data_IF_724149649347
#
_entry.id   IF_724149649347
#
_cell.length_a   1.000
_cell.length_b   1.000
_cell.length_c   1.000
_cell.angle_alpha   90.00
_cell.angle_beta   90.00
_cell.angle_gamma   90.00
#
_symmetry.space_group_name_H-M   'P 1'
#
loop_
_entity.id
_entity.type
_entity.pdbx_description
1 polymer ?
#
# COMPACT_ATOMS: atom_id res chain seq x y z
N UNK A 1 -25.80 7.21 -32.19
CA UNK A 1 -24.72 6.63 -30.80
C UNK A 1 -25.37 4.89 -30.65
N UNK A 2 -23.89 4.87 -31.04
CA UNK A 2 -24.37 3.19 -30.98
C UNK A 2 -23.70 3.17 -29.37
N UNK A 3 -25.14 2.68 -28.47
CA UNK A 3 -24.56 1.91 -26.76
C UNK A 3 -23.59 0.89 -27.01
N UNK A 4 -22.28 0.71 -27.12
CA UNK A 4 -21.48 -0.69 -26.92
C UNK A 4 -22.26 -1.13 -25.60
N UNK A 5 -23.23 -2.19 -25.75
CA UNK A 5 -23.40 -3.09 -24.85
C UNK A 5 -22.33 -4.34 -24.85
N UNK A 6 -21.09 -3.45 -23.68
CA UNK A 6 -19.96 -4.64 -23.26
C UNK A 6 -20.43 -5.24 -22.32
N UNK A 7 -20.18 -7.11 -22.68
CA UNK A 7 -20.37 -8.17 -21.96
C UNK A 7 -20.26 -8.41 -20.73
N UNK A 8 -21.43 -8.96 -19.81
CA UNK A 8 -20.90 -9.02 -18.32
C UNK A 8 -20.62 -10.69 -18.31
N UNK A 9 -19.06 -10.91 -18.91
CA UNK A 9 -18.78 -11.88 -19.26
C UNK A 9 -18.93 -12.90 -17.87
N UNK A 10 -18.77 -13.97 -18.31
CA UNK A 10 -19.37 -15.41 -17.59
C UNK A 10 -18.51 -15.40 -16.03
N UNK A 11 -18.81 -15.94 -15.03
CA UNK A 11 -18.27 -16.00 -13.67
C UNK A 11 -17.19 -17.01 -13.81
N UNK A 12 -16.03 -16.69 -13.37
CA UNK A 12 -14.64 -18.12 -13.65
C UNK A 12 -15.36 -18.83 -12.38
N UNK A 13 -14.40 -20.41 -12.60
CA UNK A 13 -14.09 -20.93 -11.15
C UNK A 13 -13.08 -20.72 -10.56
N UNK A 14 -13.16 -20.68 -9.26
CA UNK A 14 -12.12 -20.34 -7.77
C UNK A 14 -10.89 -20.32 -8.84
N UNK A 15 -10.45 -21.60 -9.34
CA UNK A 15 -8.95 -22.39 -9.63
C UNK A 15 -8.20 -20.90 -10.88
N UNK A 16 -9.43 -21.15 -11.64
CA UNK A 16 -9.05 -20.19 -13.21
C UNK A 16 -9.17 -18.68 -12.17
N UNK A 17 -10.08 -18.09 -11.49
CA UNK A 17 -10.01 -16.70 -11.05
C UNK A 17 -8.44 -16.16 -10.21
N UNK A 18 -7.97 -17.60 -9.38
CA UNK A 18 -6.55 -17.67 -8.52
C UNK A 18 -5.51 -17.53 -9.78
N UNK A 19 -5.86 -18.47 -10.79
CA UNK A 19 -4.52 -18.33 -12.04
C UNK A 19 -4.18 -16.99 -12.27
N UNK A 20 -5.30 -16.67 -13.03
CA UNK A 20 -5.58 -15.10 -13.05
C UNK A 20 -4.95 -13.80 -12.39
N UNK A 21 -5.50 -13.99 -10.86
CA UNK A 21 -4.83 -12.83 -9.68
C UNK A 21 -3.77 -13.05 -9.39
N UNK A 22 -3.03 -14.32 -9.38
CA UNK A 22 -1.92 -14.13 -9.37
C UNK A 22 -0.84 -14.38 -10.45
N UNK A 23 -1.57 -14.04 -11.68
CA UNK A 23 -0.52 -14.02 -12.95
C UNK A 23 -0.50 -12.33 -12.94
N UNK A 24 -1.67 -11.79 -12.28
CA UNK A 24 -1.84 -10.38 -12.70
C UNK A 24 -1.47 -9.09 -11.24
N UNK A 25 -0.66 -10.12 -10.34
CA UNK A 25 -0.29 -9.52 -9.01
C UNK A 25 -1.16 -8.61 -8.41
N UNK A 26 -2.73 -8.90 -8.19
CA UNK A 26 -3.98 -8.47 -7.49
C UNK A 26 -4.35 -7.04 -8.25
N UNK A 27 -3.82 -6.69 -9.32
CA UNK A 27 -4.24 -5.40 -9.92
C UNK A 27 -5.74 -5.71 -10.55
N UNK A 28 -6.50 -5.02 -9.94
CA UNK A 28 -7.78 -5.33 -10.17
C UNK A 28 -7.97 -4.71 -11.72
N UNK A 29 -7.43 -3.76 -12.41
CA UNK A 29 -7.59 -3.32 -13.77
C UNK A 29 -7.09 -4.51 -15.23
N UNK A 30 -5.86 -5.13 -15.02
CA UNK A 30 -5.05 -6.20 -15.67
C UNK A 30 -6.11 -7.60 -15.34
N UNK A 31 -6.74 -8.05 -14.07
CA UNK A 31 -7.59 -8.91 -13.63
C UNK A 31 -8.94 -8.89 -14.36
N UNK A 32 -9.74 -7.46 -14.18
CA UNK A 32 -10.51 -7.21 -15.02
C UNK A 32 -10.71 -7.49 -16.90
N UNK A 33 -9.51 -7.19 -17.70
CA UNK A 33 -8.93 -7.26 -18.60
C UNK A 33 -8.74 -8.12 -19.11
N UNK A 34 -8.06 -9.02 -18.08
CA UNK A 34 -7.56 -10.71 -18.55
C UNK A 34 -8.98 -11.43 -18.39
N UNK A 35 -10.02 -11.24 -17.69
CA UNK A 35 -11.42 -11.92 -18.02
C UNK A 35 -12.19 -10.96 -19.12
N UNK A 36 -11.92 -10.46 -19.31
CA UNK A 36 -12.58 -9.58 -20.72
C UNK A 36 -14.45 -8.98 -19.90
N UNK A 37 -13.97 -8.33 -18.48
CA UNK A 37 -15.20 -7.83 -17.84
C UNK A 37 -14.75 -6.32 -17.48
N UNK A 38 -15.63 -6.11 -16.86
CA UNK A 38 -15.23 -4.32 -16.17
C UNK A 38 -15.12 -4.86 -14.94
N UNK A 39 -14.11 -3.49 -14.10
CA UNK A 39 -14.17 -3.50 -12.74
C UNK A 39 -14.89 -3.34 -12.19
N UNK A 40 -16.17 -3.06 -12.27
CA UNK A 40 -17.53 -3.18 -11.27
C UNK A 40 -18.12 -4.46 -11.41
N UNK A 41 -17.46 -5.05 -12.48
CA UNK A 41 -17.94 -6.93 -12.14
C UNK A 41 -17.54 -7.39 -11.19
N UNK A 42 -15.79 -7.37 -11.97
CA UNK A 42 -14.83 -8.19 -10.62
C UNK A 42 -15.59 -7.18 -9.09
N UNK A 43 -15.52 -6.16 -8.79
CA UNK A 43 -15.90 -5.57 -7.16
C UNK A 43 -17.40 -6.19 -7.00
N UNK A 44 -18.32 -6.41 -7.99
CA UNK A 44 -19.46 -6.96 -7.45
C UNK A 44 -19.30 -8.84 -7.38
N UNK A 45 -18.24 -9.43 -7.65
CA UNK A 45 -17.79 -10.58 -7.26
C UNK A 45 -17.45 -10.87 -5.74
N UNK A 46 -16.11 -10.00 -5.77
CA UNK A 46 -15.75 -9.74 -4.72
C UNK A 46 -16.62 -9.40 -3.11
N UNK A 47 -17.59 -8.31 -3.26
CA UNK A 47 -18.78 -8.02 -2.33
C UNK A 47 -19.08 -9.24 -2.35
N UNK A 48 -19.88 -10.17 -2.62
CA UNK A 48 -20.71 -11.23 -2.90
C UNK A 48 -20.44 -12.49 -2.71
N UNK A 49 -19.01 -13.08 -2.95
CA UNK A 49 -18.46 -13.65 -2.50
C UNK A 49 -17.15 -13.69 -1.73
N UNK A 50 -17.09 -14.11 -0.47
CA UNK A 50 -15.81 -13.95 0.08
C UNK A 50 -14.40 -14.84 -0.25
N UNK A 51 -14.90 -16.21 -0.61
CA UNK A 51 -13.97 -17.16 -1.65
C UNK A 51 -13.05 -16.10 -2.32
N UNK A 52 -14.07 -15.56 -3.54
CA UNK A 52 -13.12 -14.28 -4.23
C UNK A 52 -12.12 -13.40 -3.59
N UNK A 53 -13.21 -12.74 -2.68
CA UNK A 53 -12.25 -11.99 -1.52
C UNK A 53 -10.95 -12.20 -1.46
N UNK A 54 -11.24 -13.36 -0.79
CA UNK A 54 -9.68 -13.77 -0.45
C UNK A 54 -8.70 -13.90 -0.90
N UNK A 55 -9.04 -14.79 -2.25
CA UNK A 55 -8.28 -15.50 -3.23
C UNK A 55 -7.86 -13.71 -3.70
N UNK A 56 -8.42 -12.58 -4.10
CA UNK A 56 -7.97 -11.38 -4.40
C UNK A 56 -7.03 -10.57 -3.35
N UNK A 57 -7.48 -10.77 -2.36
CA UNK A 57 -6.48 -9.93 -1.32
C UNK A 57 -5.26 -10.39 -0.98
N UNK A 58 -5.57 -12.11 -1.15
CA UNK A 58 -3.79 -12.64 -1.14
C UNK A 58 -2.87 -12.30 -2.42
N UNK A 59 -3.72 -12.45 -3.95
CA UNK A 59 -2.66 -11.99 -4.42
C UNK A 59 -2.68 -10.54 -4.92
N UNK A 60 -2.89 -9.41 -3.88
CA UNK A 60 -2.36 -8.51 -3.43
C UNK A 60 -1.45 -8.52 -2.72
N UNK A 61 -1.21 -8.75 -1.47
CA UNK A 61 -0.25 -8.98 -0.85
C UNK A 61 1.13 -9.79 -1.88
N UNK A 62 0.93 -10.29 -3.11
CA UNK A 62 2.26 -10.51 -4.03
C UNK A 62 2.76 -9.49 -4.52
N UNK A 63 1.84 -8.16 -4.65
CA UNK A 63 2.86 -7.08 -5.04
C UNK A 63 3.47 -6.18 -3.93
N UNK A 64 3.39 -6.20 -2.87
CA UNK A 64 3.88 -6.06 -1.84
C UNK A 64 5.26 -6.84 -1.36
N UNK A 65 4.82 -8.07 -1.84
CA UNK A 65 6.48 -8.94 -1.97
C UNK A 65 6.95 -8.52 -3.06
N UNK A 66 6.99 -8.25 -4.09
CA UNK A 66 7.58 -7.49 -4.74
C UNK A 66 8.45 -6.42 -4.48
N UNK A 67 7.81 -5.38 -4.25
CA UNK A 67 8.11 -3.86 -3.57
C UNK A 67 8.88 -4.41 -2.28
N UNK A 68 8.67 -5.20 -1.65
CA UNK A 68 10.06 -5.45 -0.42
C UNK A 68 11.49 -6.19 -1.51
N UNK A 69 11.12 -7.01 -2.07
CA UNK A 69 12.36 -7.56 -3.01
C UNK A 69 12.81 -6.47 -3.59
N UNK A 70 12.27 -5.50 -4.33
CA UNK A 70 12.89 -4.43 -4.75
C UNK A 70 13.70 -3.51 -3.62
N UNK A 71 13.16 -3.27 -2.48
CA UNK A 71 13.44 -2.57 -1.88
C UNK A 71 14.90 -3.18 -0.76
N UNK A 72 14.75 -4.31 -1.13
CA UNK A 72 15.97 -5.03 -0.38
C UNK A 72 17.00 -4.72 -1.51
N UNK A 73 16.57 -4.92 -2.65
CA UNK A 73 18.15 -4.83 -3.61
C UNK A 73 18.63 -3.68 -3.41
N UNK A 74 17.54 -2.41 -3.72
CA UNK A 74 17.96 -0.54 -3.00
C UNK A 74 19.16 -0.70 -2.05
N UNK A 75 18.65 -1.58 -0.78
CA UNK A 75 19.56 -1.58 0.48
C UNK A 75 20.73 -2.34 0.61
N UNK A 76 20.90 -3.35 -0.76
CA UNK A 76 22.37 -4.14 -1.02
C UNK A 76 22.98 -3.29 -1.78
N UNK A 77 22.13 -2.48 -2.81
CA UNK A 77 22.87 -1.91 -4.04
C UNK A 77 23.50 -3.42 -4.72
N UNK A 78 23.95 -3.04 -5.99
CA UNK A 78 24.86 -3.59 -7.13
C UNK A 78 25.94 -3.63 -7.17
N UNK A 79 27.26 -4.55 -6.44
CA UNK A 79 28.27 -4.26 -6.19
C UNK A 79 29.28 -4.83 -7.15
N UNK A 80 30.21 -4.05 -8.58
CA UNK A 80 30.88 -4.38 -9.06
C UNK A 80 31.96 -4.94 -8.53
N UNK A 81 32.48 -6.38 -8.82
CA UNK A 81 33.49 -7.63 -9.01
C UNK A 81 34.18 -7.79 -10.34
N UNK A 82 35.63 -7.00 -9.56
CA UNK A 82 36.97 -7.32 -11.31
C UNK A 82 37.45 -9.04 -10.69
N UNK A 83 38.38 -9.64 -11.50
CA UNK A 83 38.89 -10.69 -11.39
C UNK A 83 40.45 -10.23 -11.61
N UNK A 84 41.10 -10.37 -10.08
CA UNK A 84 42.71 -10.00 -10.35
C UNK A 84 43.56 -11.16 -11.22
N UNK A 85 44.98 -10.64 -11.44
CA UNK A 85 45.73 -11.82 -11.82
C UNK A 85 45.82 -12.71 -11.20
N UNK A 86 45.23 -12.91 -10.36
CA UNK A 86 45.49 -14.46 -9.73
C UNK A 86 43.99 -14.89 -9.62
N UNK A 87 42.88 -14.82 -10.17
CA UNK A 87 41.29 -15.21 -10.66
C UNK A 87 40.89 -14.98 -9.29
N UNK A 88 40.86 -14.22 -8.50
CA UNK A 88 40.24 -13.79 -7.37
C UNK A 88 39.36 -12.66 -7.71
N UNK A 89 37.83 -12.79 -6.99
CA UNK A 89 36.96 -11.59 -7.36
C UNK A 89 37.35 -10.55 -6.29
N UNK A 90 37.69 -9.48 -6.85
CA UNK A 90 37.98 -7.97 -5.75
C UNK A 90 37.06 -7.19 -6.03
N UNK A 91 36.39 -6.62 -4.95
CA UNK A 91 35.59 -5.62 -4.56
C UNK A 91 35.93 -4.27 -5.99
N UNK A 92 35.42 -3.89 -6.92
CA UNK A 92 35.91 -2.67 -7.77
C UNK A 92 35.39 -1.16 -7.53
N UNK A 93 34.47 -1.53 -6.60
CA UNK A 93 33.09 -0.51 -6.68
C UNK A 93 31.47 -0.63 -6.29
N UNK A 94 30.67 0.09 -6.85
CA UNK A 94 29.29 0.06 -6.68
C UNK A 94 28.83 0.33 -8.53
N UNK A 95 28.58 -0.42 -8.91
CA UNK A 95 27.23 -0.67 -10.05
C UNK A 95 26.28 0.20 -9.76
N UNK A 96 25.42 0.18 -8.70
CA UNK A 96 24.07 1.26 -7.94
C UNK A 96 24.71 0.69 -6.88
N UNK A 97 24.65 1.92 -5.86
CA UNK A 97 24.65 2.14 -4.98
C UNK A 97 23.91 2.12 -3.76
N UNK A 98 24.12 1.75 -2.82
CA UNK A 98 22.66 1.06 -1.77
C UNK A 98 21.87 2.49 -1.36
N UNK A 99 20.98 2.30 -1.18
CA UNK A 99 19.96 3.48 -1.25
C UNK A 99 19.97 4.12 0.08
N UNK A 100 20.90 5.23 0.58
CA UNK A 100 20.83 5.71 1.91
C UNK A 100 18.84 6.19 2.15
N UNK A 101 18.06 6.50 1.70
CA UNK A 101 16.51 6.50 1.61
C UNK A 101 16.27 5.12 2.16
N UNK A 102 16.35 4.38 1.30
CA UNK A 102 15.58 2.91 1.33
C UNK A 102 16.24 1.97 2.84
N UNK A 103 17.14 2.33 2.94
CA UNK A 103 17.61 1.85 4.17
C UNK A 103 17.22 2.68 5.22
N UNK A 104 16.91 3.70 5.39
CA UNK A 104 16.48 4.79 6.73
C UNK A 104 14.81 4.63 6.69
N UNK A 105 14.55 4.21 5.72
CA UNK A 105 12.67 4.19 5.12
C UNK A 105 12.37 2.72 6.15
N UNK A 106 13.54 1.75 5.64
CA UNK A 106 13.39 0.27 6.34
C UNK A 106 13.49 0.18 8.12
N UNK A 107 14.25 1.11 7.70
CA UNK A 107 14.68 1.55 9.48
C UNK A 107 13.80 2.18 10.72
N UNK A 108 13.45 2.60 9.87
CA UNK A 108 12.25 3.74 10.18
C UNK A 108 10.51 2.98 10.30
N UNK A 109 10.58 1.84 9.43
CA UNK A 109 9.27 1.07 9.60
C UNK A 109 9.56 -0.09 10.16
N UNK A 110 10.39 -1.30 10.07
CA UNK A 110 10.68 -2.26 10.74
C UNK A 110 11.44 -2.13 11.81
N UNK A 111 12.36 -1.02 12.14
CA UNK A 111 13.23 -1.37 13.41
C UNK A 111 12.73 -0.53 14.31
N UNK A 112 11.60 0.79 14.61
CA UNK A 112 11.35 0.56 15.68
C UNK A 112 11.53 0.25 16.61
N UNK A 113 11.29 -0.91 17.10
CA UNK A 113 11.95 -1.58 18.15
C UNK A 113 13.09 -1.54 18.79
N UNK A 114 13.99 -1.24 17.66
CA UNK A 114 15.44 -0.84 17.73
C UNK A 114 15.74 0.68 18.10
N UNK A 115 14.74 1.39 18.44
CA UNK A 115 15.23 2.90 18.19
C UNK A 115 14.78 3.78 16.90
N UNK A 116 14.77 3.14 16.10
CA UNK A 116 14.46 3.84 15.10
C UNK A 116 13.41 4.78 14.31
N UNK A 117 13.22 5.50 15.93
CA UNK A 117 11.97 6.33 15.73
C UNK A 117 12.02 7.56 15.94
N UNK A 118 11.35 8.06 14.60
CA UNK A 118 11.29 9.91 15.02
C UNK A 118 10.40 10.13 15.70
N UNK A 119 10.63 10.52 16.66
CA UNK A 119 9.77 11.64 17.81
C UNK A 119 9.37 12.61 17.39
N UNK A 120 8.34 13.14 17.97
CA UNK A 120 8.42 14.70 17.48
C UNK A 120 7.62 15.25 18.75
N UNK A 121 7.99 16.13 19.46
CA UNK A 121 7.67 16.81 20.06
C UNK A 121 6.54 18.09 19.67
N UNK A 122 5.42 17.96 20.14
CA UNK A 122 4.25 19.21 19.60
C UNK A 122 4.34 19.44 20.55
N UNK A 123 4.69 21.02 20.43
CA UNK A 123 4.05 22.12 21.54
C UNK A 123 3.28 23.28 20.92
N UNK A 124 2.72 23.87 21.72
CA UNK A 124 2.24 24.83 21.00
C UNK A 124 3.00 26.30 20.11
N UNK A 125 2.59 27.63 20.23
CA UNK A 125 2.77 28.36 20.01
C UNK A 125 4.25 29.19 20.66
N UNK A 126 5.35 29.42 19.98
CA UNK A 126 6.21 29.32 21.28
C UNK A 126 6.62 28.78 22.28
N UNK A 127 6.35 27.65 21.85
CA UNK A 127 6.69 26.40 22.74
C UNK A 127 5.53 26.58 24.28
N UNK A 128 4.72 26.97 23.60
CA UNK A 128 3.37 26.77 25.31
C UNK A 128 2.76 25.28 24.91
N UNK A 129 1.87 25.19 26.32
CA UNK A 129 1.61 24.53 26.42
C UNK A 129 0.61 23.96 24.61
N UNK A 130 0.28 22.34 24.71
CA UNK A 130 -0.87 22.59 23.58
C UNK A 130 -2.25 22.81 23.76
N UNK A 131 -2.46 24.18 23.79
CA UNK A 131 -4.09 24.30 23.81
C UNK A 131 -5.06 22.78 23.77
N UNK A 132 -6.17 22.87 24.77
CA UNK A 132 -6.72 21.20 25.01
C UNK A 132 -7.77 21.62 23.83
N UNK A 133 -8.28 20.53 23.35
CA UNK A 133 -9.00 20.86 21.72
C UNK A 133 -10.48 21.71 22.52
N UNK A 134 -10.82 22.55 22.11
CA UNK A 134 -11.76 23.57 22.17
C UNK A 134 -12.83 22.39 22.75
N UNK A 135 -13.39 22.28 23.47
CA UNK A 135 -14.52 22.15 23.96
C UNK A 135 -15.61 23.11 23.90
N UNK A 136 -17.11 22.80 23.59
CA UNK A 136 -17.64 23.52 23.83
C UNK A 136 -18.20 23.96 25.48
N UNK A 137 -18.23 25.28 25.26
CA UNK A 137 -19.02 26.14 27.01
C UNK A 137 -20.11 25.21 26.91
N UNK A 138 -20.48 25.01 28.42
CA UNK A 138 -22.16 24.71 28.98
C UNK A 138 -23.34 25.51 27.98
N UNK A 139 -23.03 26.79 27.42
CA UNK A 139 -23.63 27.84 26.74
C UNK A 139 -24.00 27.45 24.97
N UNK A 140 -22.81 27.26 24.70
CA UNK A 140 -22.34 27.27 23.42
C UNK A 140 -22.90 25.57 23.01
N UNK A 141 -23.13 24.58 23.87
CA UNK A 141 -23.46 23.05 23.90
C UNK A 141 -25.14 23.76 23.78
N UNK A 142 -25.56 24.19 24.81
CA UNK A 142 -26.76 24.62 24.75
C UNK A 142 -27.40 25.33 23.69
N UNK A 143 -26.76 26.34 22.48
CA UNK A 143 -27.28 26.96 22.07
C UNK A 143 -27.11 25.69 20.24
N UNK A 144 -26.07 24.86 20.76
CA UNK A 144 -26.40 24.06 19.46
C UNK A 144 -27.47 22.71 20.09
N UNK A 145 -27.16 22.82 20.90
CA UNK A 145 -28.73 21.17 21.23
C UNK A 145 -29.91 22.20 20.90
N UNK A 146 -30.08 23.34 20.84
CA UNK A 146 -31.20 24.03 20.81
C UNK A 146 -31.51 23.94 19.50
N UNK A 147 -30.18 24.10 18.65
CA UNK A 147 -30.29 24.42 17.01
C UNK A 147 -30.68 23.51 16.49
N UNK A 148 -30.30 22.07 17.33
CA UNK A 148 -30.42 20.82 16.46
C UNK A 148 -31.76 20.34 16.50
N UNK A 149 -32.61 20.43 17.86
CA UNK A 149 -33.81 20.29 18.37
C UNK A 149 -35.13 21.24 17.30
N UNK A 150 -34.35 22.79 16.41
CA UNK A 150 -35.44 22.99 15.78
C UNK A 150 -35.29 22.96 14.41
N UNK A 151 -34.22 21.87 13.87
CA UNK A 151 -33.91 21.51 12.16
C UNK A 151 -34.49 20.05 12.12
N UNK A 152 -35.05 19.43 13.30
CA UNK A 152 -35.72 18.40 13.56
C UNK A 152 -37.18 18.75 13.61
#
# INVERSE_FOLDING_TARGET
MDTIKKNRGKKPTIDIFREVCEAKAGIAGDIAAALNIRRSTLYGWLKNDPEFSAVFDEAREKILDMAENRLRTLIQGVPKFEIDDHGEKQFAGWIEKPSETAIIFTLKTRGKKRGYVERQEITGANGADILPPRTLTPEEAREYLMKLESEY
#
